data_IF_999647723421
#
_entry.id   IF_999647723421
#
_cell.length_a   1.000
_cell.length_b   1.000
_cell.length_c   1.000
_cell.angle_alpha   90.00
_cell.angle_beta   90.00
_cell.angle_gamma   90.00
#
_symmetry.space_group_name_H-M   'P 1'
#
loop_
_entity.id
_entity.type
_entity.pdbx_description
1 polymer ?
#
# COMPACT_ATOMS: atom_id res chain seq x y z
N UNK A 1 -12.46 25.18 10.23
CA UNK A 1 -12.32 23.92 10.18
C UNK A 1 -10.78 23.79 8.81
N UNK A 2 -10.06 23.30 10.38
CA UNK A 2 -8.57 22.66 9.85
C UNK A 2 -7.92 21.20 10.26
N UNK A 3 -9.07 20.25 11.28
CA UNK A 3 -8.63 18.95 11.81
C UNK A 3 -8.58 18.10 10.59
N UNK A 4 -9.52 18.44 10.06
CA UNK A 4 -10.05 16.80 9.15
C UNK A 4 -9.34 16.83 8.14
N UNK A 5 -8.44 17.51 7.60
CA UNK A 5 -7.59 17.90 6.04
C UNK A 5 -6.22 17.56 6.54
N UNK A 6 -5.52 17.86 8.04
CA UNK A 6 -4.25 17.38 8.18
C UNK A 6 -4.18 15.59 8.81
N UNK A 7 -5.64 15.60 9.52
CA UNK A 7 -5.77 14.08 10.11
C UNK A 7 -5.87 13.07 9.02
N UNK A 8 -6.65 13.41 7.85
CA UNK A 8 -6.34 12.31 6.60
C UNK A 8 -5.27 12.15 5.61
N UNK A 9 -4.53 13.30 5.73
CA UNK A 9 -3.35 13.21 5.27
C UNK A 9 -2.33 12.23 6.35
N UNK A 10 -2.13 12.82 7.29
CA UNK A 10 -1.24 12.01 8.24
C UNK A 10 -2.03 10.26 8.39
N UNK A 11 -3.29 9.97 8.01
CA UNK A 11 -3.64 8.52 7.87
C UNK A 11 -3.36 8.25 6.40
N UNK A 12 -3.05 8.86 5.36
CA UNK A 12 -2.64 8.71 4.11
C UNK A 12 -1.19 7.93 4.24
N UNK A 13 0.08 8.81 5.07
CA UNK A 13 0.76 8.62 4.97
C UNK A 13 1.41 7.68 6.12
N UNK A 14 0.67 7.42 6.88
CA UNK A 14 1.15 5.94 7.90
C UNK A 14 0.58 4.72 7.18
N UNK A 15 -0.64 4.86 6.32
CA UNK A 15 -0.45 3.80 5.54
C UNK A 15 0.32 3.60 3.96
N UNK A 16 0.12 4.53 3.50
CA UNK A 16 1.95 4.38 2.36
C UNK A 16 2.85 3.53 2.93
N UNK A 17 3.43 4.35 4.18
CA UNK A 17 4.71 3.06 5.16
C UNK A 17 4.65 1.90 5.49
N UNK A 18 3.47 1.68 6.01
CA UNK A 18 2.93 0.26 5.86
C UNK A 18 2.76 -0.33 5.04
N UNK A 19 2.44 0.00 3.88
CA UNK A 19 1.92 -0.81 2.68
C UNK A 19 3.94 -1.08 2.45
N UNK A 20 5.05 -0.28 2.19
CA UNK A 20 6.07 -0.68 1.67
C UNK A 20 6.77 -1.89 2.60
N UNK A 21 6.03 -1.16 3.59
CA UNK A 21 7.19 -2.24 4.85
C UNK A 21 6.41 -3.78 4.82
N UNK A 22 5.10 -4.20 4.33
CA UNK A 22 4.15 -4.85 3.88
C UNK A 22 5.28 -5.58 2.69
N UNK A 23 5.63 -4.63 1.69
CA UNK A 23 5.86 -5.40 0.28
C UNK A 23 7.22 -5.78 0.59
N UNK A 24 7.96 -5.33 1.40
CA UNK A 24 9.64 -5.67 1.76
C UNK A 24 9.39 -6.58 2.54
N UNK A 25 8.59 -7.06 3.84
CA UNK A 25 8.27 -8.29 4.26
C UNK A 25 7.83 -9.56 3.44
N UNK A 26 6.98 -9.22 2.40
CA UNK A 26 6.61 -10.18 1.44
C UNK A 26 7.57 -10.63 0.69
N UNK A 27 8.71 -9.73 0.51
CA UNK A 27 9.89 -10.32 -0.55
C UNK A 27 10.79 -11.46 0.10
N UNK A 28 10.79 -10.34 1.29
CA UNK A 28 11.83 -11.70 2.74
C UNK A 28 11.04 -13.32 2.46
N UNK A 29 10.05 -12.96 3.13
CA UNK A 29 8.95 -14.42 2.50
C UNK A 29 9.70 -14.99 1.87
N UNK A 30 9.03 -14.72 0.54
CA UNK A 30 9.32 -15.39 -0.84
C UNK A 30 10.85 -15.87 -0.72
N UNK A 31 11.67 -15.05 -0.74
CA UNK A 31 12.76 -15.89 -0.67
C UNK A 31 13.25 -16.64 0.28
N UNK A 32 12.91 -16.92 1.06
CA UNK A 32 12.58 -17.78 2.91
C UNK A 32 11.61 -19.23 2.27
N UNK A 33 10.73 -18.62 1.40
CA UNK A 33 10.40 -19.89 0.85
C UNK A 33 10.19 -20.82 -0.54
N UNK A 34 11.22 -19.97 -1.11
CA UNK A 34 12.10 -20.07 -2.35
C UNK A 34 13.37 -21.68 -1.70
N UNK A 35 14.09 -20.77 -0.95
CA UNK A 35 15.60 -21.56 -0.17
C UNK A 35 15.01 -22.50 0.35
N UNK A 36 13.90 -22.93 0.64
CA UNK A 36 12.82 -23.93 1.38
C UNK A 36 12.39 -25.13 0.25
N UNK A 37 12.15 -24.48 -1.06
CA UNK A 37 11.51 -25.28 -2.00
C UNK A 37 10.18 -25.07 -2.05
N UNK A 38 9.38 -24.26 -1.34
CA UNK A 38 8.12 -24.35 -1.11
C UNK A 38 7.78 -23.36 -2.21
N UNK A 39 7.85 -23.53 -3.54
CA UNK A 39 7.74 -22.45 -4.53
C UNK A 39 6.37 -22.19 -4.83
N UNK A 40 5.46 -22.30 -4.15
CA UNK A 40 3.73 -22.03 -4.55
C UNK A 40 3.93 -21.37 -3.04
N UNK A 41 4.52 -21.07 -2.36
CA UNK A 41 4.47 -20.04 -1.53
C UNK A 41 4.97 -19.04 -1.52
N UNK A 42 6.27 -19.38 -2.33
CA UNK A 42 7.32 -18.09 -2.71
C UNK A 42 6.37 -16.94 -3.93
N UNK A 43 5.65 -18.11 -4.47
CA UNK A 43 5.14 -17.13 -5.50
C UNK A 43 4.02 -16.62 -4.85
N UNK A 44 2.88 -17.04 -3.74
CA UNK A 44 1.87 -15.97 -3.47
C UNK A 44 2.23 -15.31 -2.95
N UNK A 45 3.84 -14.97 -1.99
CA UNK A 45 4.42 -13.67 -1.25
C UNK A 45 4.75 -12.56 -2.11
N UNK A 46 5.58 -13.16 -3.41
CA UNK A 46 5.38 -12.23 -4.87
C UNK A 46 4.48 -11.47 -4.67
N UNK A 47 3.36 -12.48 -5.36
CA UNK A 47 2.03 -11.32 -5.57
C UNK A 47 1.76 -10.93 -4.68
N UNK A 48 1.54 -11.20 -3.27
CA UNK A 48 1.26 -9.83 -2.42
C UNK A 48 2.38 -8.89 -2.05
N UNK A 49 3.45 -8.72 -2.56
CA UNK A 49 4.43 -8.01 -2.39
C UNK A 49 4.07 -6.96 -3.95
N UNK A 50 3.72 -7.28 -4.83
CA UNK A 50 3.32 -6.77 -5.96
C UNK A 50 1.45 -5.90 -5.54
N UNK A 51 0.60 -6.40 -4.68
CA UNK A 51 -0.19 -5.75 -4.72
C UNK A 51 -0.22 -4.64 -3.52
N UNK A 52 0.63 -4.76 -2.36
CA UNK A 52 1.30 -4.03 -1.64
C UNK A 52 1.80 -2.60 -2.55
N UNK A 53 2.64 -2.85 -3.00
CA UNK A 53 3.51 -1.64 -3.95
C UNK A 53 2.56 -0.79 -5.08
N UNK A 54 1.49 -1.89 -5.90
CA UNK A 54 0.66 -1.32 -6.55
C UNK A 54 -1.05 -0.79 -6.22
N UNK A 55 -1.67 -1.13 -4.25
CA UNK A 55 -2.24 -0.19 -3.78
C UNK A 55 -1.57 1.06 -3.09
N UNK A 56 -0.34 1.61 -3.27
CA UNK A 56 0.46 3.12 -3.19
C UNK A 56 -0.41 3.70 -4.39
N UNK A 57 -0.20 3.07 -5.60
CA UNK A 57 -0.83 3.76 -7.27
C UNK A 57 -1.96 4.45 -6.92
N UNK A 58 -3.00 3.09 -6.59
CA UNK A 58 -4.70 2.83 -6.72
C UNK A 58 -5.08 4.49 -5.15
N UNK A 59 -4.56 4.34 -4.42
CA UNK A 59 -4.76 5.47 -3.29
C UNK A 59 -4.16 7.26 -3.52
N UNK A 60 -3.06 7.01 -4.80
CA UNK A 60 -3.17 8.06 -5.02
C UNK A 60 -3.65 9.26 -6.13
N UNK A 61 -4.78 8.01 -6.82
CA UNK A 61 -5.94 8.60 -8.00
C UNK A 61 -6.79 9.07 -7.28
N UNK A 62 -7.03 8.06 -6.45
CA UNK A 62 -8.53 8.21 -5.67
C UNK A 62 -8.56 9.87 -4.87
N UNK A 63 -7.19 10.53 -4.23
CA UNK A 63 -6.90 11.67 -3.91
C UNK A 63 -7.10 13.17 -5.12
N UNK A 64 -6.72 12.49 -6.11
CA UNK A 64 -6.91 13.39 -7.10
C UNK A 64 -8.27 13.79 -8.15
N UNK A 65 -9.20 13.40 -7.42
CA UNK A 65 -10.46 13.95 -7.91
C UNK A 65 -10.82 15.29 -7.08
N UNK A 66 -10.74 16.38 -8.41
CA UNK A 66 -11.28 17.99 -7.52
C UNK A 66 -12.61 17.52 -6.70
N UNK A 67 -12.26 17.99 -5.44
CA UNK A 67 -13.85 17.83 -4.47
C UNK A 67 -14.14 19.08 -4.89
N UNK A 68 -15.52 18.76 -5.61
CA UNK A 68 -16.49 19.55 -5.94
C UNK A 68 -17.04 20.37 -5.04
N UNK A 69 -16.40 22.13 -4.84
CA UNK A 69 -17.39 22.83 -4.08
C UNK A 69 -18.60 22.86 -4.56
N UNK A 70 -19.45 22.66 -3.61
CA UNK A 70 -20.84 23.16 -3.11
C UNK A 70 -20.69 24.65 -2.78
N UNK A 71 -21.03 25.33 -3.06
CA UNK A 71 -21.04 26.55 -2.95
C UNK A 71 -22.30 27.38 -3.50
N UNK A 72 -23.36 27.60 -2.65
CA UNK A 72 -24.81 28.18 -2.17
C UNK A 72 -25.99 27.50 -3.70
#
# INVERSE_FOLDING_TARGET
>A
MSNLMRDSLIMAQTKDENLGYMSDMALELAQMAEDTGLATLAYIFRMAALEASTANSELNEQDDLPRRVTSH
#
